data_IF_308539373949
#
_entry.id   IF_308539373949
#
_cell.length_a   1.000
_cell.length_b   1.000
_cell.length_c   1.000
_cell.angle_alpha   90.00
_cell.angle_beta   90.00
_cell.angle_gamma   90.00
#
_symmetry.space_group_name_H-M   'P 1'
#
loop_
_entity.id
_entity.type
_entity.pdbx_description
1 polymer ?
#
# COMPACT_ATOMS: atom_id res chain seq x y z
N UNK A 1 26.28 33.47 18.97
CA UNK A 1 26.72 31.89 18.52
C UNK A 1 26.61 30.86 19.71
N UNK A 2 24.84 30.29 19.79
CA UNK A 2 24.43 29.21 20.14
C UNK A 2 24.30 27.76 19.82
N UNK A 3 25.22 27.73 18.36
CA UNK A 3 24.28 26.31 17.80
C UNK A 3 25.68 25.63 18.23
N UNK A 4 26.98 25.71 18.31
CA UNK A 4 27.89 25.31 18.54
C UNK A 4 28.17 24.12 19.34
N UNK A 5 27.84 24.54 20.66
CA UNK A 5 27.64 23.64 21.91
C UNK A 5 26.46 22.39 21.80
N UNK A 6 25.58 23.03 20.98
CA UNK A 6 24.44 21.76 20.76
C UNK A 6 24.44 20.27 19.66
N UNK A 7 25.81 20.73 19.06
CA UNK A 7 26.49 19.57 18.05
C UNK A 7 26.28 18.43 18.54
N UNK A 8 26.45 17.99 20.10
CA UNK A 8 26.77 16.55 20.55
C UNK A 8 25.48 15.89 21.62
N UNK A 9 24.13 16.71 21.05
CA UNK A 9 23.34 15.70 21.07
C UNK A 9 22.25 15.27 19.69
N UNK A 10 22.46 14.19 20.26
CA UNK A 10 21.98 13.10 19.01
C UNK A 10 20.90 13.87 17.50
N UNK A 11 21.50 13.90 16.85
CA UNK A 11 20.60 14.80 15.77
C UNK A 11 19.80 13.88 15.46
N UNK A 12 20.06 12.26 15.40
CA UNK A 12 18.66 11.41 15.09
C UNK A 12 17.89 10.71 16.41
N UNK A 13 16.54 10.40 16.05
CA UNK A 13 16.03 10.14 16.99
C UNK A 13 16.20 8.81 17.25
N UNK A 14 16.15 7.70 18.12
CA UNK A 14 16.33 6.62 18.63
C UNK A 14 15.51 6.05 18.16
N UNK A 15 15.46 4.84 17.61
CA UNK A 15 14.47 3.58 17.03
C UNK A 15 13.17 3.60 17.60
N UNK A 16 11.73 4.02 18.13
CA UNK A 16 11.26 4.34 19.06
C UNK A 16 10.96 2.97 19.82
N UNK A 17 10.96 2.97 20.71
CA UNK A 17 11.28 1.83 22.07
C UNK A 17 9.84 1.78 22.77
N UNK A 18 8.89 2.13 22.25
CA UNK A 18 7.33 2.13 22.21
C UNK A 18 6.65 2.56 21.22
N UNK A 19 5.17 2.09 20.89
CA UNK A 19 3.83 2.64 20.05
C UNK A 19 3.74 3.83 19.96
N UNK A 20 3.53 4.38 19.29
CA UNK A 20 2.71 6.03 19.37
C UNK A 20 1.54 6.29 19.59
N UNK A 21 1.50 7.15 20.96
CA UNK A 21 0.40 7.41 21.60
C UNK A 21 -0.81 7.97 20.66
N UNK A 22 -0.87 8.27 19.94
CA UNK A 22 -1.73 8.71 18.50
C UNK A 22 -2.55 7.55 18.10
N UNK A 23 -1.65 6.40 18.26
CA UNK A 23 -2.16 5.23 16.81
C UNK A 23 -3.61 5.01 17.27
N UNK A 24 -4.20 4.52 17.82
CA UNK A 24 -5.77 4.39 17.87
C UNK A 24 -6.52 5.91 17.95
N UNK A 25 -5.73 6.58 17.35
CA UNK A 25 -6.81 8.14 17.32
C UNK A 25 -6.54 8.52 16.11
N UNK A 26 -5.87 7.95 15.35
CA UNK A 26 -5.80 8.38 13.48
C UNK A 26 -7.16 8.10 13.12
N UNK A 27 -8.02 8.51 12.29
CA UNK A 27 -8.91 8.23 11.58
C UNK A 27 -8.63 7.79 10.23
N UNK A 28 -8.07 6.61 10.03
CA UNK A 28 -7.39 5.87 9.02
C UNK A 28 -8.55 4.55 8.24
N UNK A 29 -8.41 3.31 8.08
CA UNK A 29 -9.16 2.54 7.22
C UNK A 29 -10.38 1.93 8.67
N UNK A 30 -11.44 1.73 8.23
CA UNK A 30 -12.79 1.40 8.48
C UNK A 30 -12.63 0.09 8.61
N UNK A 31 -13.00 -0.79 9.67
CA UNK A 31 -13.67 -1.98 10.10
C UNK A 31 -15.06 -2.02 10.55
N UNK A 32 -15.65 -3.76 9.87
CA UNK A 32 -17.04 -4.09 10.48
C UNK A 32 -16.45 -4.12 11.92
N UNK A 33 -17.54 -3.43 12.63
CA UNK A 33 -18.00 -3.78 14.17
C UNK A 33 -18.77 -5.69 14.15
N UNK A 34 -18.11 -6.48 14.80
CA UNK A 34 -18.52 -7.81 14.88
C UNK A 34 -19.90 -7.77 16.26
N UNK A 35 -21.32 -7.78 15.37
CA UNK A 35 -22.18 -8.16 16.33
C UNK A 35 -23.67 -9.31 15.62
N UNK A 36 -23.19 -10.47 16.19
CA UNK A 36 -22.90 -11.98 15.82
C UNK A 36 -24.70 -11.39 16.22
N UNK A 37 -25.83 -12.36 15.21
CA UNK A 37 -27.04 -12.32 15.48
C UNK A 37 -27.72 -11.09 15.53
N UNK A 38 -27.26 -9.91 15.17
CA UNK A 38 -28.01 -8.94 14.72
C UNK A 38 -27.97 -8.41 13.40
N UNK A 39 -28.88 -8.89 12.61
CA UNK A 39 -29.22 -8.95 11.30
C UNK A 39 -28.70 -7.49 10.79
N UNK A 40 -27.90 -7.46 9.54
CA UNK A 40 -27.42 -6.09 8.75
C UNK A 40 -28.41 -5.53 7.86
N UNK A 41 -29.18 -4.44 8.14
CA UNK A 41 -29.90 -3.44 7.27
C UNK A 41 -29.10 -3.52 5.59
N UNK A 42 -30.37 -4.42 4.62
CA UNK A 42 -30.03 -4.71 3.35
C UNK A 42 -29.10 -3.26 2.74
N UNK A 43 -29.94 -1.23 3.13
CA UNK A 43 -29.19 -0.66 2.82
C UNK A 43 -27.28 -0.20 3.05
N UNK A 44 -26.90 -0.41 3.98
CA UNK A 44 -25.42 -0.29 4.58
C UNK A 44 -24.50 -0.03 3.75
N UNK A 45 -24.33 -1.09 2.64
CA UNK A 45 -24.10 -1.32 1.29
C UNK A 45 -23.97 -0.16 0.76
N UNK A 46 -24.99 0.53 0.30
CA UNK A 46 -25.61 1.53 -0.71
C UNK A 46 -24.76 3.07 -0.18
N UNK A 47 -24.51 2.93 1.28
CA UNK A 47 -23.94 4.24 1.45
C UNK A 47 -22.66 4.40 1.40
N UNK A 48 -21.73 3.41 0.77
CA UNK A 48 -20.17 3.37 0.18
C UNK A 48 -20.46 3.83 -1.10
N UNK A 49 -19.54 5.21 -1.80
CA UNK A 49 -19.94 5.40 -2.87
C UNK A 49 -18.94 4.67 -4.05
N UNK A 50 -17.86 3.80 -3.23
CA UNK A 50 -16.93 3.46 -4.48
C UNK A 50 -17.62 1.68 -4.39
N UNK A 51 -18.29 1.40 -3.43
CA UNK A 51 -19.13 -0.14 -3.31
C UNK A 51 -18.12 -1.31 -2.59
N UNK A 52 -17.16 -0.42 -2.01
CA UNK A 52 -16.17 -1.25 -0.75
C UNK A 52 -16.81 -1.55 -0.11
N UNK A 53 -18.27 -1.45 0.47
CA UNK A 53 -18.82 -2.27 1.58
C UNK A 53 -19.64 -3.69 0.94
N UNK A 54 -19.43 -4.80 1.53
CA UNK A 54 -20.27 -5.63 0.91
C UNK A 54 -20.91 -6.50 2.41
N UNK A 55 -21.94 -7.15 2.23
CA UNK A 55 -22.98 -8.29 2.83
C UNK A 55 -22.45 -9.42 2.78
N UNK A 56 -22.63 -10.69 3.79
CA UNK A 56 -22.96 -12.12 3.89
C UNK A 56 -23.90 -12.55 4.91
N UNK A 57 -25.23 -12.54 4.74
CA UNK A 57 -25.89 -12.70 5.75
C UNK A 57 -26.32 -11.78 7.08
N UNK A 58 -25.30 -12.21 8.47
CA UNK A 58 -25.32 -11.05 9.20
C UNK A 58 -24.05 -10.19 9.64
N UNK A 59 -23.26 -10.47 8.64
CA UNK A 59 -21.90 -10.05 8.52
C UNK A 59 -21.64 -9.18 7.31
N UNK A 60 -20.82 -7.66 8.02
CA UNK A 60 -20.49 -6.94 6.89
C UNK A 60 -18.97 -7.30 6.47
N UNK A 61 -18.84 -6.84 5.16
CA UNK A 61 -16.86 -7.08 4.90
C UNK A 61 -16.80 -5.34 4.21
N UNK A 62 -15.46 -4.82 4.50
CA UNK A 62 -14.80 -4.02 4.15
C UNK A 62 -13.61 -4.03 2.69
N UNK A 63 -14.09 -3.96 1.73
CA UNK A 63 -12.82 -3.76 0.78
C UNK A 63 -11.77 -2.46 1.37
N UNK A 64 -10.48 -2.76 1.82
CA UNK A 64 -9.68 -1.70 1.92
C UNK A 64 -9.23 -1.30 0.94
N UNK A 65 -8.97 -1.85 0.16
CA UNK A 65 -8.45 -1.98 -1.76
C UNK A 65 -9.52 -0.66 -2.36
N UNK A 66 -10.70 -0.65 -2.38
CA UNK A 66 -12.00 0.14 -2.45
C UNK A 66 -12.52 1.44 -1.87
N UNK A 67 -11.83 1.17 -0.71
CA UNK A 67 -11.92 2.25 0.26
C UNK A 67 -11.53 3.41 0.40
N UNK A 68 -12.03 4.53 0.24
CA UNK A 68 -11.44 6.29 -0.07
C UNK A 68 -11.61 6.42 0.95
N UNK A 69 -11.85 6.47 2.38
CA UNK A 69 -11.19 6.73 3.59
C UNK A 69 -12.42 7.91 3.91
N UNK A 70 -13.64 7.92 3.23
CA UNK A 70 -14.58 9.14 3.27
C UNK A 70 -15.54 9.21 4.67
N UNK A 71 -15.55 7.88 5.60
CA UNK A 71 -16.03 7.86 6.23
C UNK A 71 -17.62 8.14 7.03
N UNK A 72 -17.88 7.87 5.48
CA UNK A 72 -19.59 8.02 5.32
C UNK A 72 -20.26 6.88 6.07
N UNK A 73 -19.66 5.69 6.40
CA UNK A 73 -20.07 4.50 6.62
C UNK A 73 -20.08 4.86 8.26
N UNK A 74 -19.20 5.26 8.95
CA UNK A 74 -18.88 5.47 10.54
C UNK A 74 -20.06 6.39 10.93
N UNK A 75 -20.00 7.28 10.21
CA UNK A 75 -20.85 8.24 10.59
C UNK A 75 -22.54 8.08 10.47
N UNK A 76 -23.07 7.22 9.60
CA UNK A 76 -23.99 7.10 9.48
C UNK A 76 -24.37 5.83 9.97
N UNK A 77 -23.31 4.90 10.39
CA UNK A 77 -23.68 3.94 11.08
C UNK A 77 -22.08 3.86 12.24
N UNK A 78 -22.54 4.42 13.29
CA UNK A 78 -21.57 4.09 14.23
C UNK A 78 -21.48 3.06 15.13
N UNK A 79 -22.53 2.56 14.90
CA UNK A 79 -22.49 0.93 15.97
C UNK A 79 -22.05 -0.05 15.24
N UNK A 80 -22.07 -0.16 13.75
CA UNK A 80 -21.49 -0.76 12.62
C UNK A 80 -19.98 -0.40 12.20
N UNK A 81 -19.21 0.17 12.59
CA UNK A 81 -18.32 0.50 11.46
C UNK A 81 -17.13 1.81 12.57
N UNK A 82 -16.34 1.13 12.76
CA UNK A 82 -14.88 1.94 13.52
C UNK A 82 -13.91 2.25 12.92
N UNK A 83 -13.36 3.13 13.39
CA UNK A 83 -12.12 3.58 12.69
C UNK A 83 -10.86 2.34 12.95
N UNK A 84 -9.54 2.18 12.50
CA UNK A 84 -8.83 1.66 12.68
C UNK A 84 -7.25 2.26 11.75
N UNK A 85 -5.98 1.70 11.85
CA UNK A 85 -5.09 1.66 11.23
C UNK A 85 -5.15 0.80 9.91
N UNK A 86 -4.99 1.10 8.30
CA UNK A 86 -4.86 0.73 7.39
C UNK A 86 -3.40 -0.17 7.56
N UNK A 87 -3.45 -1.44 7.54
CA UNK A 87 -1.93 -2.91 7.43
C UNK A 87 -2.16 -2.81 5.82
N UNK A 88 -0.67 -2.33 5.39
CA UNK A 88 -0.55 -3.11 3.87
C UNK A 88 -0.52 -4.56 3.51
N UNK A 89 -0.95 -5.00 2.18
CA UNK A 89 -0.91 -6.48 2.20
C UNK A 89 -0.31 -6.56 1.12
N UNK A 90 0.33 -8.35 1.19
CA UNK A 90 1.02 -8.89 0.24
C UNK A 90 0.52 -9.58 -0.51
N UNK A 91 -0.95 -9.72 -0.85
CA UNK A 91 -2.22 -10.25 -1.67
C UNK A 91 -3.67 -9.33 -0.92
N UNK A 92 -3.81 -8.94 -2.43
CA UNK A 92 -5.10 -8.05 -2.96
C UNK A 92 -6.18 -8.78 -1.83
N UNK A 93 -6.50 -9.83 -1.69
CA UNK A 93 -7.57 -10.34 -1.09
C UNK A 93 -7.72 -9.92 0.45
N UNK A 94 -6.48 -10.13 0.87
CA UNK A 94 -6.19 -10.10 2.24
C UNK A 94 -6.55 -8.33 2.44
N UNK A 95 -6.52 -7.91 1.71
CA UNK A 95 -7.29 -6.25 1.61
C UNK A 95 -9.11 -6.35 2.24
N UNK A 96 -9.75 -7.15 1.77
CA UNK A 96 -10.66 -7.63 2.00
C UNK A 96 -11.09 -7.87 3.28
N UNK A 97 -11.48 -7.01 4.45
CA UNK A 97 -11.81 -6.97 5.74
C UNK A 97 -13.39 -7.71 6.51
N UNK A 98 -13.42 -8.43 7.03
CA UNK A 98 -12.95 -9.77 7.69
C UNK A 98 -13.19 -11.01 6.38
N UNK A 99 -12.11 -10.91 5.05
CA UNK A 99 -12.25 -12.28 4.10
C UNK A 99 -11.49 -13.22 3.92
N UNK A 100 -10.88 -13.14 4.87
CA UNK A 100 -9.60 -14.10 5.14
C UNK A 100 -9.52 -14.40 6.52
N UNK A 101 -9.87 -16.25 6.95
CA UNK A 101 -9.42 -16.29 8.03
C UNK A 101 -8.01 -16.07 7.89
N UNK A 102 -7.57 -15.50 9.62
CA UNK A 102 -6.12 -15.17 9.89
C UNK A 102 -5.80 -16.34 10.16
N UNK A 103 -5.61 -17.01 9.82
CA UNK A 103 -4.69 -18.61 9.91
C UNK A 103 -2.83 -17.98 9.82
N UNK A 104 -2.73 -18.32 10.75
CA UNK A 104 -1.39 -18.17 10.93
C UNK A 104 -0.12 -18.55 10.03
N UNK A 105 -0.91 -20.04 9.56
CA UNK A 105 -0.15 -20.60 8.21
C UNK A 105 -0.44 -19.98 6.80
N UNK A 106 -1.53 -19.47 6.81
CA UNK A 106 -1.43 -18.78 5.64
C UNK A 106 -1.17 -17.27 5.60
N UNK A 107 -0.54 -16.84 6.71
CA UNK A 107 0.23 -15.50 6.93
C UNK A 107 1.49 -15.72 7.07
N UNK A 108 1.88 -17.06 7.30
CA UNK A 108 3.01 -17.56 7.27
C UNK A 108 3.45 -18.03 5.69
N UNK A 109 3.50 -17.94 4.77
CA UNK A 109 3.28 -18.75 3.60
C UNK A 109 3.46 -17.67 2.70
N UNK A 110 2.82 -16.32 2.78
CA UNK A 110 3.01 -15.24 2.49
C UNK A 110 3.87 -14.26 2.93
N UNK A 111 4.10 -14.25 3.94
CA UNK A 111 5.31 -13.75 4.44
C UNK A 111 6.61 -14.71 4.00
N UNK A 112 6.89 -15.89 4.09
CA UNK A 112 7.72 -16.93 3.73
C UNK A 112 8.37 -16.44 1.93
N UNK A 113 7.14 -16.29 0.99
CA UNK A 113 7.42 -16.10 -0.30
C UNK A 113 7.85 -14.65 -0.39
N UNK A 114 7.12 -13.63 0.25
CA UNK A 114 7.50 -12.10 0.37
C UNK A 114 9.43 -12.69 0.82
N UNK A 115 9.92 -12.92 2.05
CA UNK A 115 11.03 -12.87 2.65
C UNK A 115 12.49 -13.95 1.79
N UNK A 116 11.65 -14.98 0.65
CA UNK A 116 12.46 -15.60 -0.47
C UNK A 116 12.93 -14.40 -1.26
N UNK A 117 11.66 -12.94 -1.99
CA UNK A 117 12.25 -12.27 -2.75
C UNK A 117 13.30 -10.77 -2.11
N UNK A 118 13.38 -10.69 -0.40
CA UNK A 118 13.60 -9.38 -0.07
C UNK A 118 14.83 -10.15 0.61
N UNK A 119 14.71 -11.37 0.52
CA UNK A 119 16.45 -11.62 1.28
C UNK A 119 17.46 -11.02 0.84
N UNK A 120 17.97 -10.65 -0.41
CA UNK A 120 18.81 -9.86 -0.39
C UNK A 120 18.73 -8.25 -0.30
N UNK A 121 17.56 -7.78 -0.17
CA UNK A 121 17.45 -6.32 0.22
C UNK A 121 17.37 -6.51 1.68
N UNK A 122 18.80 -6.40 1.93
CA UNK A 122 18.53 -6.16 3.58
C UNK A 122 18.78 -5.14 3.98
N UNK A 123 19.53 -4.30 4.50
CA UNK A 123 19.76 -2.88 5.08
C UNK A 123 19.57 -1.78 4.40
N UNK A 124 19.33 -1.50 2.75
CA UNK A 124 19.25 -0.70 2.35
C UNK A 124 18.51 -1.27 0.95
N UNK A 125 17.56 -0.31 0.74
CA UNK A 125 16.74 -0.57 -0.89
C UNK A 125 16.70 1.10 -1.43
N UNK A 126 16.75 1.03 -2.79
CA UNK A 126 16.74 2.26 -3.60
C UNK A 126 15.15 2.02 -4.60
N UNK A 127 14.26 2.94 -4.09
CA UNK A 127 13.19 2.95 -4.29
C UNK A 127 13.02 4.24 -5.90
N UNK A 128 12.24 3.32 -6.69
CA UNK A 128 12.01 4.47 -7.59
C UNK A 128 10.37 4.48 -7.72
N UNK A 129 10.23 5.90 -7.36
CA UNK A 129 8.61 6.08 -7.00
C UNK A 129 8.38 6.37 -9.12
N UNK A 130 6.66 5.69 -9.11
CA UNK A 130 6.26 5.54 -10.69
C UNK A 130 5.08 6.42 -10.48
N UNK A 131 4.22 7.58 -11.18
CA UNK A 131 3.57 8.08 -11.49
C UNK A 131 2.74 7.48 -12.50
N UNK A 132 1.58 6.38 -12.50
CA UNK A 132 0.81 6.04 -13.02
C UNK A 132 -0.78 6.61 -13.19
N UNK A 133 -1.08 7.75 -13.55
CA UNK A 133 -2.21 8.40 -13.23
C UNK A 133 -2.80 8.45 -12.13
N UNK A 134 -2.19 9.57 -10.96
CA UNK A 134 -2.12 10.07 -9.81
C UNK A 134 -2.78 11.30 -9.77
N UNK A 135 -3.94 11.87 -8.71
CA UNK A 135 -4.06 13.54 -8.76
C UNK A 135 -2.92 14.12 -8.09
N UNK A 136 -2.24 13.29 -7.49
CA UNK A 136 -0.84 13.93 -6.50
C UNK A 136 -0.80 13.96 -5.34
N UNK A 137 -2.08 13.25 -4.35
CA UNK A 137 -2.40 13.20 -3.26
C UNK A 137 -1.57 12.49 -2.94
N UNK A 138 -1.16 10.92 -3.36
CA UNK A 138 -0.24 9.68 -2.83
C UNK A 138 1.30 10.68 -3.18
N UNK A 139 1.45 11.20 -3.82
CA UNK A 139 2.96 12.08 -3.98
C UNK A 139 2.99 12.59 -2.62
N UNK A 140 1.95 13.47 -2.18
CA UNK A 140 2.10 14.62 -1.16
C UNK A 140 2.53 12.99 0.41
N UNK A 141 1.96 12.33 0.17
CA UNK A 141 2.33 11.37 1.25
C UNK A 141 3.73 10.64 1.28
N UNK A 142 4.55 10.66 0.21
CA UNK A 142 5.71 9.78 -0.53
C UNK A 142 6.81 10.87 -0.26
N UNK A 143 6.58 11.90 -0.64
CA UNK A 143 7.17 12.91 -0.15
C UNK A 143 7.62 13.33 1.25
N UNK A 144 6.22 13.03 2.07
CA UNK A 144 6.33 13.08 3.24
C UNK A 144 7.18 12.59 4.26
N UNK A 145 7.47 11.36 3.23
CA UNK A 145 8.52 10.27 3.76
C UNK A 145 10.13 10.92 4.07
N UNK A 146 10.11 11.63 3.41
CA UNK A 146 11.82 12.25 3.19
C UNK A 146 11.65 13.54 4.09
N UNK A 147 10.80 14.34 4.82
CA UNK A 147 10.66 15.05 6.02
C UNK A 147 11.74 14.36 7.20
N UNK A 148 12.04 14.94 8.20
CA UNK A 148 12.66 14.96 9.60
C UNK A 148 11.67 14.51 10.49
N UNK A 149 10.36 14.40 10.03
CA UNK A 149 9.72 13.72 10.78
C UNK A 149 9.70 11.91 10.98
N UNK A 150 9.67 11.32 9.72
CA UNK A 150 9.77 9.88 8.75
C UNK A 150 11.38 9.49 8.82
N UNK A 151 11.43 10.46 7.67
CA UNK A 151 13.33 10.56 8.00
C UNK A 151 13.37 8.89 7.57
N UNK A 152 12.92 8.63 6.24
CA UNK A 152 13.39 7.33 5.63
C UNK A 152 14.93 6.51 6.07
N UNK A 153 16.01 7.60 5.49
CA UNK A 153 17.22 7.92 4.82
C UNK A 153 17.97 6.53 6.06
N UNK A 154 17.45 7.39 7.61
CA UNK A 154 17.56 6.78 8.88
C UNK A 154 17.91 5.48 8.70
N UNK A 155 16.61 4.79 7.87
CA UNK A 155 16.16 3.35 7.93
C UNK A 155 16.48 2.72 6.69
N UNK A 156 17.95 3.53 5.68
CA UNK A 156 18.39 2.83 4.78
C UNK A 156 17.43 2.97 3.28
N UNK A 157 16.44 3.56 3.47
CA UNK A 157 16.14 3.87 1.91
C UNK A 157 15.72 4.65 1.27
N UNK A 158 16.09 4.97 0.32
CA UNK A 158 15.96 6.02 -0.76
C UNK A 158 15.70 6.00 -2.20
N UNK A 159 15.50 7.15 -2.10
CA UNK A 159 14.90 7.30 -3.65
C UNK A 159 15.43 7.59 -4.61
N UNK A 160 15.36 6.73 -5.93
CA UNK A 160 16.34 7.27 -6.96
C UNK A 160 15.70 7.78 -8.00
N UNK A 161 16.05 8.31 -9.06
CA UNK A 161 15.92 8.81 -10.22
C UNK A 161 15.83 7.92 -11.23
N UNK A 162 16.54 6.97 -11.19
CA UNK A 162 16.84 6.13 -12.53
C UNK A 162 16.27 4.65 -11.75
N UNK A 163 15.20 4.05 -13.21
CA UNK A 163 14.97 2.46 -12.60
C UNK A 163 16.06 1.44 -12.60
N UNK A 164 16.98 1.76 -13.12
CA UNK A 164 18.17 1.02 -13.40
C UNK A 164 18.76 0.37 -11.99
N UNK A 165 18.27 1.63 -11.11
CA UNK A 165 19.38 1.67 -9.47
C UNK A 165 18.19 1.25 -8.56
N UNK A 166 17.05 0.82 -9.10
CA UNK A 166 16.02 0.33 -8.34
C UNK A 166 16.05 -0.81 -7.68
N UNK A 167 15.39 -1.11 -6.46
CA UNK A 167 15.35 -2.55 -5.77
C UNK A 167 13.86 -2.65 -5.49
N UNK A 168 13.46 -1.52 -5.54
CA UNK A 168 11.39 -1.34 -4.96
C UNK A 168 10.88 -0.34 -6.01
N UNK A 169 9.71 -0.86 -6.97
CA UNK A 169 9.31 0.48 -8.01
C UNK A 169 7.74 0.39 -6.70
N UNK A 170 7.45 1.79 -6.13
CA UNK A 170 6.08 2.35 -6.00
C UNK A 170 5.19 2.47 -6.59
N UNK A 171 4.18 2.29 -6.97
CA UNK A 171 3.53 3.09 -8.01
C UNK A 171 2.02 3.36 -7.51
N UNK A 172 1.98 4.62 -8.06
CA UNK A 172 0.83 5.35 -7.83
C UNK A 172 -0.05 5.50 -8.94
N UNK A 173 -1.47 6.19 -8.31
CA UNK A 173 -2.63 6.42 -9.38
C UNK A 173 -3.37 5.53 -9.87
N UNK A 174 -3.98 5.75 -11.00
CA UNK A 174 -5.22 5.30 -11.42
C UNK A 174 -4.74 3.91 -12.35
N UNK A 175 -3.36 3.73 -13.01
CA UNK A 175 -2.73 2.67 -14.09
C UNK A 175 -3.97 3.54 -15.34
N UNK A 176 -3.21 4.72 -15.80
CA UNK A 176 -3.46 5.57 -16.85
C UNK A 176 -3.34 4.33 -18.14
N UNK A 177 -3.99 4.26 -19.19
CA UNK A 177 -3.52 3.50 -20.36
C UNK A 177 -2.65 3.82 -21.20
N UNK A 178 -2.34 5.25 -21.25
CA UNK A 178 -1.04 6.26 -21.59
C UNK A 178 0.36 5.63 -21.06
N UNK A 179 0.16 5.43 -19.47
CA UNK A 179 1.34 4.60 -18.95
C UNK A 179 1.63 2.85 -19.30
N UNK A 180 0.99 2.71 -19.45
CA UNK A 180 1.51 1.41 -20.13
C UNK A 180 2.56 0.82 -20.63
N UNK A 181 3.04 1.90 -21.49
CA UNK A 181 4.17 1.60 -22.18
C UNK A 181 5.57 2.53 -21.34
N UNK A 182 5.16 3.55 -21.24
CA UNK A 182 6.28 3.97 -19.78
C UNK A 182 6.40 3.37 -17.94
N UNK A 183 5.04 2.34 -17.94
CA UNK A 183 5.42 1.63 -16.84
C UNK A 183 6.27 0.49 -16.96
N UNK A 184 5.80 -0.24 -18.42
CA UNK A 184 6.51 -1.56 -18.76
C UNK A 184 8.33 -1.42 -19.14
N UNK A 185 8.32 0.00 -19.81
CA UNK A 185 10.18 0.05 -19.99
C UNK A 185 10.79 0.41 -18.94
N UNK A 186 9.86 0.74 -17.81
CA UNK A 186 10.83 0.67 -16.83
C UNK A 186 10.27 -0.13 -15.40
N UNK A 187 9.89 -1.04 -15.99
CA UNK A 187 9.74 -2.69 -15.45
C UNK A 187 10.96 -3.25 -15.78
N UNK A 188 11.29 -3.57 -17.28
CA UNK A 188 12.32 -3.99 -17.76
C UNK A 188 13.55 -3.41 -18.18
N UNK A 189 14.18 -2.16 -17.15
CA UNK A 189 15.40 -1.08 -17.35
C UNK A 189 16.00 -1.87 -15.51
N UNK A 190 14.46 -2.06 -14.49
CA UNK A 190 15.36 -2.31 -13.05
C UNK A 190 15.86 -3.34 -13.10
N UNK A 191 16.87 -3.59 -12.37
CA UNK A 191 17.88 -4.78 -12.02
C UNK A 191 16.62 -6.12 -11.23
N UNK A 192 17.30 -6.77 -11.22
CA UNK A 192 16.30 -8.57 -10.27
C UNK A 192 17.52 -8.63 -9.22
N UNK A 193 16.66 -9.01 -8.23
CA UNK A 193 15.55 -9.09 -8.02
C UNK A 193 15.00 -7.34 -7.32
N UNK A 194 13.39 -7.50 -8.50
CA UNK A 194 12.59 -6.24 -7.92
C UNK A 194 11.42 -6.26 -7.61
N UNK A 195 11.11 -5.44 -6.58
CA UNK A 195 9.43 -5.26 -5.61
C UNK A 195 8.43 -4.68 -6.18
N UNK A 196 7.65 -5.09 -6.62
CA UNK A 196 6.43 -3.61 -6.75
C UNK A 196 5.35 -3.74 -5.36
N UNK A 197 5.55 -2.73 -5.14
CA UNK A 197 4.06 -1.98 -4.13
C UNK A 197 3.40 -0.89 -5.38
N UNK A 198 2.13 -0.89 -5.10
CA UNK A 198 1.03 -0.69 -5.76
C UNK A 198 0.27 -0.01 -4.36
N UNK A 199 0.73 1.83 -4.39
CA UNK A 199 -0.18 2.45 -3.11
C UNK A 199 -1.33 3.30 -3.67
N UNK A 200 -2.25 3.44 -2.27
CA UNK A 200 -3.24 4.28 -3.02
C UNK A 200 -4.34 2.93 -3.44
N UNK A 201 -5.82 3.50 -3.06
CA UNK A 201 -6.67 2.99 -3.49
C UNK A 201 -7.00 3.01 -5.15
N UNK A 202 -6.49 3.83 -5.94
CA UNK A 202 -6.42 4.25 -6.97
C UNK A 202 -5.30 3.26 -7.58
N UNK A 203 -4.53 3.14 -7.14
CA UNK A 203 -3.71 2.24 -7.57
C UNK A 203 -4.12 0.72 -7.54
N UNK A 204 -5.04 0.44 -6.55
CA UNK A 204 -5.35 -1.12 -6.18
C UNK A 204 -6.22 -1.54 -7.09
N UNK A 205 -7.67 -0.19 -7.21
CA UNK A 205 -8.62 -0.90 -7.88
C UNK A 205 -9.28 0.18 -8.69
N UNK A 206 -8.40 1.52 -9.42
CA UNK A 206 -8.96 2.39 -10.09
C UNK A 206 -9.35 3.59 -9.29
N UNK A 207 -9.76 3.24 -7.93
CA UNK A 207 -10.63 4.48 -6.83
C UNK A 207 -11.63 4.86 -7.06
N UNK A 208 -11.84 6.06 -7.13
CA UNK A 208 -13.47 6.49 -7.50
C UNK A 208 -13.61 6.53 -9.16
N UNK A 209 -12.30 6.69 -9.84
CA UNK A 209 -12.56 6.81 -11.19
C UNK A 209 -12.96 5.65 -11.98
N UNK A 210 -12.79 4.55 -11.29
CA UNK A 210 -13.33 3.35 -11.84
C UNK A 210 -12.46 2.69 -13.16
N UNK A 211 -12.30 1.63 -14.07
CA UNK A 211 -12.01 1.40 -15.10
C UNK A 211 -12.83 1.98 -16.13
N UNK A 212 -12.04 2.73 -17.12
CA UNK A 212 -12.73 3.23 -18.31
C UNK A 212 -12.38 3.45 -19.48
N UNK A 213 -12.33 4.21 -20.48
CA UNK A 213 -11.49 4.41 -21.85
C UNK A 213 -10.09 4.83 -21.69
N UNK A 214 -9.74 5.59 -20.52
CA UNK A 214 -8.22 6.13 -20.46
C UNK A 214 -7.82 5.44 -19.03
N UNK A 215 -8.40 4.79 -17.86
CA UNK A 215 -8.20 4.31 -17.09
C UNK A 215 -8.28 2.76 -17.01
N UNK A 216 -7.49 2.02 -16.41
CA UNK A 216 -7.61 0.80 -16.03
C UNK A 216 -8.74 0.47 -14.83
N UNK A 217 -8.34 -0.70 -14.23
CA UNK A 217 -9.00 -1.32 -13.06
C UNK A 217 -7.71 -1.41 -11.65
N UNK A 218 -6.62 -0.55 -11.96
CA UNK A 218 -5.22 0.08 -11.27
C UNK A 218 -3.88 -1.03 -11.60
N UNK A 219 -3.10 -1.06 -11.03
CA UNK A 219 -1.97 -1.17 -11.54
C UNK A 219 -1.51 -2.60 -11.99
N UNK A 220 -2.40 -3.40 -11.01
CA UNK A 220 -2.41 -4.67 -11.45
C UNK A 220 -3.00 -5.27 -12.91
N UNK A 221 -4.27 -4.62 -13.45
CA UNK A 221 -4.58 -4.65 -14.67
C UNK A 221 -3.69 -4.02 -15.42
N UNK A 222 -3.26 -2.83 -15.55
CA UNK A 222 -2.01 -2.26 -16.09
C UNK A 222 -1.24 -3.05 -16.54
N UNK A 223 -1.03 -3.40 -15.39
CA UNK A 223 0.57 -4.42 -15.93
C UNK A 223 0.06 -5.81 -16.36
N UNK A 224 -1.20 -6.37 -16.24
CA UNK A 224 -1.28 -7.49 -16.88
C UNK A 224 -1.97 -7.59 -18.25
N UNK A 225 -2.15 -6.37 -18.70
CA UNK A 225 -2.87 -6.13 -19.67
C UNK A 225 -1.37 -5.31 -20.86
N UNK A 226 -0.77 -5.59 -20.50
CA UNK A 226 0.84 -4.77 -20.90
C UNK A 226 1.36 -6.06 -21.96
N UNK A 227 1.05 -6.67 -22.90
CA UNK A 227 1.84 -7.47 -23.42
C UNK A 227 4.06 -7.43 -23.67
N UNK A 228 4.46 -6.25 -23.65
CA UNK A 228 5.72 -5.86 -22.82
C UNK A 228 6.05 -5.86 -21.54
N UNK A 229 5.05 -6.01 -20.64
CA UNK A 229 5.46 -6.42 -19.27
C UNK A 229 5.61 -7.92 -19.59
N UNK A 230 5.46 -8.84 -19.86
CA UNK A 230 5.36 -10.09 -19.77
C UNK A 230 7.18 -10.53 -20.18
N UNK A 231 7.61 -10.15 -21.03
CA UNK A 231 8.98 -10.11 -21.56
C UNK A 231 10.17 -9.89 -20.00
N UNK A 232 9.47 -8.81 -18.48
CA UNK A 232 10.12 -8.56 -17.54
C UNK A 232 9.52 -9.18 -16.35
N UNK A 233 10.86 -10.36 -16.24
CA UNK A 233 10.94 -11.60 -14.99
C UNK A 233 10.32 -10.55 -13.91
N UNK A 234 9.85 -11.58 -12.28
CA UNK A 234 9.87 -10.97 -11.62
C UNK A 234 11.42 -11.56 -10.58
N UNK A 235 11.16 -11.25 -9.25
CA UNK A 235 11.86 -11.78 -8.16
C UNK A 235 12.63 -12.90 -8.88
N UNK A 236 12.12 -13.88 -9.23
CA UNK A 236 12.14 -15.41 -9.25
C UNK A 236 12.68 -15.73 -10.57
N UNK A 237 13.09 -16.26 -10.97
CA UNK A 237 13.99 -16.38 -12.79
C UNK A 237 13.08 -16.72 -13.26
N UNK A 238 12.34 -16.45 -14.03
CA UNK A 238 11.32 -16.81 -14.86
C UNK A 238 9.57 -16.50 -14.93
N UNK A 239 9.54 -15.82 -13.50
CA UNK A 239 8.21 -15.41 -13.50
C UNK A 239 7.64 -14.04 -13.79
N UNK A 240 5.98 -13.78 -14.31
CA UNK A 240 5.73 -12.47 -14.56
C UNK A 240 5.84 -11.68 -13.72
N UNK A 241 6.31 -10.11 -13.91
CA UNK A 241 6.69 -8.88 -13.22
C UNK A 241 5.06 -8.85 -12.50
N UNK A 242 4.44 -8.96 -11.32
CA UNK A 242 3.40 -8.35 -10.52
C UNK A 242 3.60 -7.35 -9.83
N UNK A 243 2.52 -7.05 -9.03
CA UNK A 243 1.87 -6.22 -7.86
C UNK A 243 2.71 -7.14 -6.89
N UNK A 244 3.78 -7.13 -5.83
CA UNK A 244 3.98 -7.90 -4.58
C UNK A 244 3.33 -7.61 -3.30
N UNK A 245 3.14 -6.01 -3.37
CA UNK A 245 2.66 -5.20 -1.62
C UNK A 245 1.54 -4.35 -2.74
N UNK A 246 0.30 -4.57 -1.35
CA UNK A 246 -0.76 -3.03 -1.38
C UNK A 246 -1.22 -2.42 -0.95
N UNK A 247 -0.88 -1.10 -0.93
CA UNK A 247 -1.15 -0.36 0.60
C UNK A 247 -2.64 0.65 0.41
N UNK A 248 -3.34 0.14 0.78
CA UNK A 248 -4.23 0.97 1.03
C UNK A 248 -4.84 2.42 1.76
N UNK A 249 -5.44 2.85 1.13
CA UNK A 249 -5.52 4.39 1.52
C UNK A 249 -5.72 5.67 0.28
N UNK A 250 -6.19 6.69 0.88
CA UNK A 250 -6.70 7.91 0.06
C UNK A 250 -6.68 9.12 0.27
N UNK A 251 -5.48 9.30 0.39
CA UNK A 251 -3.78 8.80 0.40
C UNK A 251 -3.76 7.93 1.16
N UNK A 252 -2.85 6.72 0.78
CA UNK A 252 -1.99 6.00 2.04
C UNK A 252 -1.38 6.90 2.83
N UNK A 253 -1.67 6.58 4.05
CA UNK A 253 -0.92 7.44 4.95
C UNK A 253 0.95 7.15 4.90
N UNK A 254 1.98 8.05 5.55
CA UNK A 254 3.51 7.69 5.36
C UNK A 254 3.97 6.57 6.14
N UNK A 255 3.17 6.32 7.37
CA UNK A 255 2.94 4.67 8.21
C UNK A 255 3.18 3.77 7.13
N UNK A 256 1.68 3.70 6.02
CA UNK A 256 1.26 2.69 6.21
C UNK A 256 2.18 2.54 4.72
N UNK A 257 3.02 3.71 4.17
CA UNK A 257 4.24 3.84 3.23
C UNK A 257 5.28 2.84 3.92
N UNK A 258 5.55 3.77 4.58
CA UNK A 258 6.65 3.35 5.15
C UNK A 258 6.79 1.25 5.97
N UNK A 259 5.31 1.16 6.13
CA UNK A 259 5.66 -0.22 6.81
C UNK A 259 5.68 -1.22 5.32
N UNK A 260 4.76 -0.93 4.10
CA UNK A 260 5.07 -1.41 3.31
C UNK A 260 6.39 -1.02 2.68
N UNK A 261 7.26 -0.64 2.59
CA UNK A 261 8.51 -0.51 2.53
C UNK A 261 9.60 -1.44 3.39
N UNK A 262 9.09 -1.74 4.69
CA UNK A 262 9.47 -2.36 5.76
C UNK A 262 9.58 -3.96 5.48
N UNK A 263 8.14 -3.69 5.02
CA UNK A 263 7.69 -5.16 4.25
C UNK A 263 8.53 -5.91 3.12
N UNK A 264 8.31 -5.17 2.19
CA UNK A 264 9.62 -5.20 1.35
C UNK A 264 10.86 -5.39 1.21
N UNK A 265 11.46 -5.19 2.33
CA UNK A 265 12.93 -5.10 3.21
C UNK A 265 13.01 -6.66 3.86
N UNK A 266 11.63 -7.21 4.35
CA UNK A 266 11.37 -8.18 5.12
C UNK A 266 12.14 -7.65 6.84
N UNK A 267 11.74 -6.58 7.25
CA UNK A 267 12.09 -6.27 8.85
C UNK A 267 10.94 -6.23 9.06
N UNK A 268 9.79 -7.02 8.87
CA UNK A 268 8.83 -6.82 9.37
C UNK A 268 8.38 -8.37 9.54
N UNK A 269 8.55 -9.03 10.42
CA UNK A 269 8.52 -10.37 10.88
C UNK A 269 7.06 -9.89 11.92
#
# INVERSE_FOLDING_TARGET
MPWFTRGRRRVTSRWPAHPDSYRDTFPGAVTPIDRPGEAVPAEIPAVCPTGAISRDGDRLHVDQGRCILCHRCVRQYPERFRFTIPAPAAHRDLLVVPALPETDDALAAVRAELARRTRLLRRSIHVRHVDAGSDGADEWEVLALLNPVYDIHRLGIFFTASPRHADVLLVTGVGSRGMAAPLARTLQAAPRPLVVIAAGTDAISGGLVHPTYATSGGIGDLIAATPDSAGATGAADGDPVRVDIWVPGSPPTPFALLHALLLAMGRLQ
#
